data_IF_571794395690
#
_entry.id   IF_571794395690
#
_cell.length_a   1.000
_cell.length_b   1.000
_cell.length_c   1.000
_cell.angle_alpha   90.00
_cell.angle_beta   90.00
_cell.angle_gamma   90.00
#
_symmetry.space_group_name_H-M   'P 1'
#
loop_
_entity.id
_entity.type
_entity.pdbx_description
1 polymer ?
#
# COMPACT_ATOMS: atom_id res chain seq x y z
N UNK A 1 -6.83 -4.20 -22.52
CA UNK A 1 -5.30 -4.10 -22.22
C UNK A 1 -5.59 -3.28 -20.85
N UNK A 2 -5.03 -3.72 -19.81
CA UNK A 2 -4.90 -2.67 -18.31
C UNK A 2 -3.38 -2.26 -18.13
N UNK A 3 -4.12 -0.56 -18.45
CA UNK A 3 -3.22 0.30 -18.58
C UNK A 3 -2.17 0.32 -17.10
N UNK A 4 -0.75 0.30 -17.05
CA UNK A 4 -0.26 0.01 -15.76
C UNK A 4 0.22 1.13 -15.78
N UNK A 5 -0.28 2.11 -14.55
CA UNK A 5 0.15 3.47 -14.56
C UNK A 5 1.15 3.86 -13.62
N UNK A 6 2.40 4.11 -13.87
CA UNK A 6 3.60 4.53 -13.28
C UNK A 6 3.67 5.86 -12.62
N UNK A 7 3.41 6.27 -11.29
CA UNK A 7 3.91 7.84 -10.92
C UNK A 7 5.50 7.22 -10.53
N UNK A 8 5.89 8.63 -10.82
CA UNK A 8 7.13 8.67 -10.81
C UNK A 8 7.48 10.51 -10.34
N UNK A 9 7.88 10.55 -8.55
CA UNK A 9 7.94 11.75 -8.44
C UNK A 9 9.09 12.43 -8.32
N UNK A 10 9.52 13.79 -7.84
CA UNK A 10 10.97 14.02 -7.27
C UNK A 10 10.41 15.43 -6.69
N UNK A 11 11.19 15.40 -5.34
CA UNK A 11 11.10 16.83 -4.62
C UNK A 11 11.63 16.96 -3.45
N UNK A 12 12.17 18.27 -3.23
CA UNK A 12 12.83 18.18 -2.02
C UNK A 12 12.48 17.16 -0.93
N UNK A 13 13.35 16.45 -0.27
CA UNK A 13 13.33 15.71 1.35
C UNK A 13 12.24 16.36 1.94
N UNK A 14 10.96 15.64 2.52
CA UNK A 14 10.47 16.39 3.71
C UNK A 14 9.09 15.13 4.26
N UNK A 15 9.09 15.13 5.52
CA UNK A 15 8.37 14.38 6.13
C UNK A 15 7.05 14.47 5.87
N UNK A 16 6.37 13.06 5.10
CA UNK A 16 4.80 13.49 4.73
C UNK A 16 4.59 13.11 3.47
N UNK A 17 5.90 13.29 2.66
CA UNK A 17 5.78 13.07 0.89
C UNK A 17 5.09 11.66 0.59
N UNK A 18 5.63 10.23 1.36
CA UNK A 18 4.89 9.03 0.91
C UNK A 18 3.25 9.05 1.39
N UNK A 19 3.02 9.60 2.57
CA UNK A 19 1.55 9.28 3.21
C UNK A 19 0.84 10.14 1.89
N UNK A 20 1.36 11.37 1.50
CA UNK A 20 0.42 12.47 0.64
C UNK A 20 0.08 12.16 -0.82
N UNK A 21 1.14 10.36 -1.07
CA UNK A 21 0.95 10.12 -2.34
C UNK A 21 0.21 9.03 -2.24
N UNK A 22 0.30 7.77 -1.39
CA UNK A 22 -0.43 6.80 -0.86
C UNK A 22 -1.70 7.54 -1.01
N UNK A 23 -2.13 8.66 -0.04
CA UNK A 23 -3.24 8.73 -0.02
C UNK A 23 -4.11 9.47 -1.10
N UNK A 24 -3.32 10.05 -2.31
CA UNK A 24 -3.91 10.43 -3.40
C UNK A 24 -4.29 9.06 -4.50
N UNK A 25 -3.41 7.45 -4.54
CA UNK A 25 -3.74 6.36 -4.87
C UNK A 25 -5.00 5.80 -4.18
N UNK A 26 -5.21 5.93 -2.96
CA UNK A 26 -5.92 4.91 -2.25
C UNK A 26 -7.38 6.18 -2.52
N UNK A 27 -7.43 7.21 -2.77
CA UNK A 27 -8.59 8.30 -3.15
C UNK A 27 -9.24 8.02 -4.51
N UNK A 28 -8.50 7.78 -5.16
CA UNK A 28 -8.66 6.99 -6.98
C UNK A 28 -9.00 5.78 -6.52
N UNK A 29 -9.39 4.91 -5.53
CA UNK A 29 -9.33 3.50 -5.86
C UNK A 29 -8.01 2.65 -6.22
N UNK A 30 -6.93 3.23 -6.18
CA UNK A 30 -6.04 2.08 -6.77
C UNK A 30 -5.03 1.71 -6.16
N UNK A 31 -4.78 0.49 -5.72
CA UNK A 31 -3.79 -0.45 -5.35
C UNK A 31 -2.36 -0.39 -5.71
N UNK A 32 -1.49 0.01 -4.96
CA UNK A 32 -0.17 0.09 -5.20
C UNK A 32 0.87 -1.42 -5.09
N UNK A 33 1.04 -1.61 -6.10
CA UNK A 33 1.55 -3.24 -6.33
C UNK A 33 3.12 -2.80 -5.89
N UNK A 34 3.81 -1.91 -5.81
CA UNK A 34 5.14 -1.94 -5.51
C UNK A 34 5.58 -0.44 -5.20
N UNK A 35 6.86 -0.43 -4.36
CA UNK A 35 6.58 0.78 -3.95
C UNK A 35 8.54 0.81 -3.88
N UNK A 36 8.88 1.93 -4.40
CA UNK A 36 10.12 2.57 -4.51
C UNK A 36 10.23 3.57 -3.97
N UNK A 37 11.07 3.98 -2.79
CA UNK A 37 11.79 5.38 -2.45
C UNK A 37 13.17 5.26 -2.09
N UNK A 38 13.58 6.43 -2.38
CA UNK A 38 14.89 6.81 -2.25
C UNK A 38 15.07 8.06 -2.17
N UNK A 39 15.71 8.39 -1.05
CA UNK A 39 15.98 9.88 0.00
C UNK A 39 17.93 9.65 -0.48
N UNK A 40 18.23 11.13 -1.14
CA UNK A 40 19.41 11.56 -1.18
C UNK A 40 19.71 12.62 -0.06
N UNK A 41 20.40 12.29 1.31
CA UNK A 41 21.03 13.17 1.60
C UNK A 41 21.60 14.20 1.41
N UNK A 42 22.38 13.82 0.45
CA UNK A 42 23.56 14.92 0.06
C UNK A 42 22.98 15.87 -0.96
N UNK A 43 21.86 15.70 -1.78
CA UNK A 43 21.35 17.06 -2.37
C UNK A 43 19.80 17.08 -1.85
N UNK A 44 19.77 16.46 -0.43
CA UNK A 44 18.13 16.71 0.02
C UNK A 44 17.10 16.54 -0.93
N UNK A 45 16.97 15.43 -1.38
CA UNK A 45 15.67 15.39 -2.62
C UNK A 45 15.54 13.57 -2.51
N UNK A 46 13.90 13.92 -2.77
CA UNK A 46 13.33 12.62 -2.21
C UNK A 46 12.71 12.19 -4.11
N UNK A 47 13.20 10.54 -4.26
CA UNK A 47 12.62 9.96 -5.22
C UNK A 47 12.05 8.91 -4.57
N UNK A 48 10.08 9.12 -5.78
CA UNK A 48 9.91 7.72 -5.43
C UNK A 48 8.62 7.27 -6.91
N UNK A 49 8.76 6.29 -7.24
CA UNK A 49 8.30 5.19 -7.97
C UNK A 49 7.16 4.56 -7.57
N UNK A 50 5.95 4.62 -7.79
CA UNK A 50 4.71 3.18 -7.51
C UNK A 50 4.03 3.02 -8.68
N UNK A 51 4.23 1.85 -9.19
CA UNK A 51 3.26 1.53 -10.62
C UNK A 51 2.32 1.73 -10.04
N UNK A 52 1.06 1.43 -10.28
CA UNK A 52 -0.92 1.57 -9.82
C UNK A 52 -1.31 1.23 -10.56
N UNK A 53 -1.45 -0.37 -11.26
CA UNK A 53 -2.71 -0.70 -12.65
C UNK A 53 -3.68 0.01 -12.39
N UNK A 54 -4.55 0.01 -13.56
CA UNK A 54 -5.99 0.38 -13.40
C UNK A 54 -6.57 -0.39 -12.46
N UNK A 55 -7.52 0.48 -11.48
CA UNK A 55 -7.98 -0.17 -10.27
C UNK A 55 -9.03 -1.42 -10.60
N UNK A 56 -8.94 -2.83 -10.50
CA UNK A 56 -9.38 -3.54 -10.27
C UNK A 56 -10.62 -3.44 -9.51
N UNK A 57 -12.05 -3.87 -10.22
CA UNK A 57 -12.95 -4.31 -9.31
C UNK A 57 -12.93 -4.51 -8.12
N UNK A 58 -12.98 -3.78 -6.83
CA UNK A 58 -12.95 -3.87 -5.51
C UNK A 58 -12.99 -5.60 -5.04
N UNK A 59 -11.68 -5.74 -4.87
CA UNK A 59 -11.57 -7.28 -4.24
C UNK A 59 -12.49 -7.08 -2.51
N UNK A 60 -13.54 -8.10 -2.77
CA UNK A 60 -14.38 -7.77 -1.26
C UNK A 60 -13.75 -7.61 -0.19
N UNK A 61 -13.30 -7.27 0.67
CA UNK A 61 -13.16 -6.74 2.08
C UNK A 61 -12.75 -8.33 2.55
N UNK A 62 -11.45 -8.58 3.12
CA UNK A 62 -11.19 -9.46 4.06
C UNK A 62 -11.93 -10.01 4.75
N UNK A 63 -12.95 -10.98 5.07
CA UNK A 63 -14.22 -11.56 5.86
C UNK A 63 -12.99 -12.09 6.87
N UNK A 64 -11.98 -11.06 7.65
CA UNK A 64 -11.45 -11.62 9.03
C UNK A 64 -12.78 -12.08 9.70
N UNK A 65 -13.34 -13.31 9.55
CA UNK A 65 -13.82 -14.14 10.82
C UNK A 65 -12.77 -14.53 11.72
N UNK A 66 -13.48 -13.19 13.19
CA UNK A 66 -12.52 -13.97 14.11
C UNK A 66 -12.77 -15.52 14.38
N UNK A 67 -12.17 -16.67 14.36
CA UNK A 67 -12.23 -18.17 14.15
C UNK A 67 -11.96 -17.87 16.06
N UNK A 68 -13.36 -18.17 16.33
CA UNK A 68 -13.21 -18.90 18.14
C UNK A 68 -12.13 -19.83 18.20
N UNK A 69 -11.31 -19.16 18.77
CA UNK A 69 -10.32 -20.34 19.74
C UNK A 69 -11.36 -21.46 20.30
N UNK A 70 -10.76 -22.57 19.87
CA UNK A 70 -11.71 -23.19 20.84
C UNK A 70 -11.39 -24.02 21.80
N UNK A 71 -11.76 -23.91 22.87
CA UNK A 71 -11.35 -24.30 24.13
C UNK A 71 -11.48 -25.39 23.93
N UNK A 72 -10.01 -26.47 24.00
CA UNK A 72 -10.20 -27.56 24.25
C UNK A 72 -10.46 -28.12 26.02
N UNK A 73 -11.78 -28.63 25.74
CA UNK A 73 -12.00 -29.56 26.79
C UNK A 73 -10.83 -30.43 27.50
N UNK A 74 -10.22 -30.60 28.68
CA UNK A 74 -9.55 -32.19 28.88
C UNK A 74 -10.69 -32.92 29.28
N UNK A 75 -10.58 -34.10 28.69
CA UNK A 75 -10.90 -35.34 29.30
C UNK A 75 -9.79 -35.72 30.71
N UNK A 76 -11.02 -35.85 31.81
CA UNK A 76 -9.74 -36.41 32.39
C UNK A 76 -10.59 -37.83 32.21
N UNK A 77 -9.92 -39.15 32.02
CA UNK A 77 -10.94 -40.40 32.68
C UNK A 77 -9.25 -40.78 33.78
#
# INVERSE_FOLDING_TARGET
MADDHILTLTCPDKPGIVHAVTAVFASHGHNILDLRQFSDPASRRFFMRAPAPAPAPAPAPPTTSPRPLRRSRPTTT
#
